data_IF_059520154359
#
_entry.id   IF_059520154359
#
_cell.length_a   1.000
_cell.length_b   1.000
_cell.length_c   1.000
_cell.angle_alpha   90.00
_cell.angle_beta   90.00
_cell.angle_gamma   90.00
#
_symmetry.space_group_name_H-M   'P 1'
#
loop_
_entity.id
_entity.type
_entity.pdbx_description
1 polymer ?
#
# COMPACT_ATOMS: atom_id res chain seq x y z
N UNK A 1 6.23 -23.62 21.23
CA UNK A 1 6.35 -22.44 21.85
C UNK A 1 6.69 -21.37 21.48
N UNK A 2 5.64 -20.47 21.25
CA UNK A 2 5.99 -18.78 20.44
C UNK A 2 7.02 -18.33 21.49
N UNK A 3 8.31 -17.97 20.54
CA UNK A 3 9.14 -16.56 20.61
C UNK A 3 8.62 -15.20 21.06
N UNK A 4 8.66 -14.57 22.26
CA UNK A 4 7.91 -13.34 22.28
C UNK A 4 8.67 -12.38 22.00
N UNK A 5 7.61 -11.63 20.91
CA UNK A 5 7.58 -10.72 19.99
C UNK A 5 8.31 -9.18 21.05
N UNK A 6 8.95 -9.08 21.92
CA UNK A 6 9.47 -8.30 22.53
C UNK A 6 8.13 -7.06 23.21
N UNK A 7 9.08 -5.85 23.50
CA UNK A 7 8.06 -4.76 23.75
C UNK A 7 6.94 -4.42 22.73
N UNK A 8 7.06 -4.14 21.64
CA UNK A 8 6.26 -3.83 20.15
C UNK A 8 5.22 -5.16 20.46
N UNK A 9 5.33 -6.72 20.34
CA UNK A 9 4.47 -7.31 20.52
C UNK A 9 3.40 -7.06 21.84
N UNK A 10 4.04 -6.75 23.20
CA UNK A 10 3.47 -6.23 24.08
C UNK A 10 2.50 -5.83 24.20
N UNK A 11 2.59 -4.14 23.62
CA UNK A 11 1.86 -3.11 22.81
C UNK A 11 0.54 -3.47 22.18
N UNK A 12 1.03 -4.52 21.29
CA UNK A 12 -0.44 -5.00 19.86
C UNK A 12 -0.80 -5.87 20.45
N UNK A 13 -0.61 -6.69 21.65
CA UNK A 13 -1.20 -7.35 22.44
C UNK A 13 -2.51 -6.56 24.12
N UNK A 14 -1.74 -5.59 24.27
CA UNK A 14 -2.61 -4.56 25.18
C UNK A 14 -3.58 -3.97 24.34
N UNK A 15 -3.62 -3.81 22.71
CA UNK A 15 -4.48 -2.99 22.10
C UNK A 15 -5.32 -4.23 21.25
N UNK A 16 -5.56 -5.43 21.91
CA UNK A 16 -6.71 -6.64 21.15
C UNK A 16 -5.87 -6.50 19.98
N UNK A 17 -5.24 -6.58 19.47
CA UNK A 17 -4.24 -7.03 18.03
C UNK A 17 -4.87 -8.65 17.77
N UNK A 18 -5.31 -8.80 16.88
CA UNK A 18 -5.91 -10.50 16.75
C UNK A 18 -4.28 -11.28 15.76
N UNK A 19 -4.01 -11.85 16.30
CA UNK A 19 -2.79 -12.78 15.47
C UNK A 19 -3.51 -13.90 14.28
N UNK A 20 -3.30 -14.36 13.40
CA UNK A 20 -3.77 -14.74 12.06
C UNK A 20 -2.59 -15.33 11.31
N UNK A 21 -2.50 -17.13 11.41
CA UNK A 21 -1.37 -17.23 10.54
C UNK A 21 -1.90 -17.22 8.90
N UNK A 22 -1.30 -16.83 8.02
CA UNK A 22 -1.36 -17.03 6.53
C UNK A 22 -0.85 -18.46 6.39
N UNK A 23 -1.55 -19.19 5.54
CA UNK A 23 -0.41 -20.40 4.53
C UNK A 23 -0.74 -19.78 3.38
N UNK A 24 0.78 -20.05 2.87
CA UNK A 24 1.40 -19.72 1.15
C UNK A 24 0.56 -20.77 -0.13
N UNK A 25 0.03 -20.46 -0.50
CA UNK A 25 -0.78 -21.42 -1.82
C UNK A 25 -0.11 -21.21 -3.35
N UNK A 26 0.36 -20.42 -3.50
CA UNK A 26 0.87 -20.22 -5.12
C UNK A 26 1.94 -18.73 -4.74
N UNK A 27 3.20 -19.04 -5.70
CA UNK A 27 4.07 -17.77 -5.85
C UNK A 27 4.47 -17.36 -7.23
N UNK A 28 4.17 -16.11 -7.78
CA UNK A 28 4.76 -16.06 -9.27
C UNK A 28 5.53 -14.76 -9.12
N UNK A 29 6.03 -15.07 -10.20
CA UNK A 29 7.61 -13.74 -10.06
C UNK A 29 6.85 -13.12 -11.32
N UNK A 30 5.85 -11.97 -10.66
CA UNK A 30 5.50 -11.11 -12.25
C UNK A 30 6.33 -10.51 -12.67
N UNK A 31 7.39 -10.13 -12.23
CA UNK A 31 8.75 -9.12 -12.81
C UNK A 31 9.56 -9.93 -12.03
N UNK A 32 11.07 -9.57 -12.44
CA UNK A 32 12.16 -10.03 -12.01
C UNK A 32 12.28 -9.54 -10.35
N UNK A 33 11.86 -7.61 -10.18
CA UNK A 33 11.58 -7.04 -9.40
C UNK A 33 10.37 -6.70 -8.24
N UNK A 34 9.07 -7.86 -8.93
CA UNK A 34 7.95 -7.34 -7.98
C UNK A 34 7.15 -9.14 -7.87
N UNK A 35 7.02 -9.75 -6.81
CA UNK A 35 6.90 -10.92 -6.49
C UNK A 35 5.01 -10.95 -6.03
N UNK A 36 4.01 -12.19 -6.43
CA UNK A 36 2.81 -12.06 -5.67
C UNK A 36 2.96 -13.51 -5.07
N UNK A 37 2.31 -13.07 -4.26
CA UNK A 37 2.39 -14.75 -3.46
C UNK A 37 0.74 -14.43 -3.12
N UNK A 38 0.25 -15.74 -3.32
CA UNK A 38 -1.16 -15.98 -2.78
C UNK A 38 -1.52 -16.82 -1.28
N UNK A 39 -2.62 -16.37 -0.73
CA UNK A 39 -2.01 -17.15 0.84
C UNK A 39 -3.84 -17.26 1.33
N UNK A 40 -4.01 -18.15 2.07
CA UNK A 40 -5.44 -18.27 3.09
C UNK A 40 -4.91 -17.50 4.04
N UNK A 41 -6.23 -16.72 4.66
CA UNK A 41 -5.90 -15.78 5.52
C UNK A 41 -5.91 -16.26 7.09
N UNK A 42 -6.46 -17.38 7.51
CA UNK A 42 -6.80 -18.35 9.43
C UNK A 42 -7.61 -17.59 9.33
N UNK A 43 -8.76 -17.13 9.01
CA UNK A 43 -9.70 -16.69 8.95
C UNK A 43 -9.88 -15.12 8.98
N UNK A 44 -8.97 -14.44 8.73
CA UNK A 44 -8.86 -13.11 9.07
C UNK A 44 -10.03 -12.37 8.61
N UNK A 45 -10.20 -12.27 7.45
CA UNK A 45 -11.26 -11.52 6.39
C UNK A 45 -12.50 -11.82 7.19
N UNK A 46 -13.24 -13.27 7.59
CA UNK A 46 -14.08 -13.22 8.53
C UNK A 46 -14.44 -12.65 9.11
N UNK A 47 -13.36 -12.65 10.19
CA UNK A 47 -13.47 -11.91 11.46
C UNK A 47 -13.11 -10.12 11.52
N UNK A 48 -12.87 -9.39 10.52
CA UNK A 48 -12.32 -8.10 10.33
C UNK A 48 -13.37 -7.79 9.15
N UNK A 49 -13.63 -7.82 7.78
CA UNK A 49 -14.07 -7.34 7.29
C UNK A 49 -13.21 -7.24 6.30
N UNK A 50 -13.54 -6.60 4.51
CA UNK A 50 -12.54 -5.92 3.77
C UNK A 50 -13.02 -4.43 3.60
N UNK A 51 -11.42 -3.86 3.71
CA UNK A 51 -11.91 -2.32 2.57
C UNK A 51 -10.97 -2.23 1.98
N UNK A 52 -11.05 -0.78 1.16
CA UNK A 52 -9.73 -0.74 0.37
C UNK A 52 -8.59 -0.15 0.73
N UNK A 53 -7.83 -0.70 -0.17
CA UNK A 53 -6.33 -0.34 0.94
C UNK A 53 -5.85 -1.06 2.14
N UNK A 54 -6.40 -2.12 2.28
CA UNK A 54 -6.41 -2.50 3.62
C UNK A 54 -4.79 -2.79 3.81
N UNK A 55 -4.43 -3.15 4.71
CA UNK A 55 -2.86 -3.62 4.87
C UNK A 55 -2.80 -4.65 6.09
N UNK A 56 -1.83 -5.34 6.45
CA UNK A 56 -1.74 -6.10 7.49
C UNK A 56 -0.32 -5.99 7.79
N UNK A 57 0.62 -6.80 8.93
CA UNK A 57 1.65 -6.54 9.85
C UNK A 57 1.90 -7.99 9.56
N UNK A 58 3.04 -8.10 8.62
CA UNK A 58 3.65 -9.59 9.13
C UNK A 58 4.93 -9.69 9.53
N UNK A 59 5.42 -10.52 10.44
CA UNK A 59 6.50 -10.76 11.24
C UNK A 59 7.05 -12.13 10.47
N UNK A 60 8.55 -10.97 10.43
CA UNK A 60 9.53 -12.41 9.68
C UNK A 60 10.58 -12.28 10.94
N UNK A 61 11.45 -13.37 10.57
CA UNK A 61 12.24 -13.75 11.62
C UNK A 61 13.49 -13.14 11.20
N UNK A 62 14.33 -12.40 12.14
CA UNK A 62 15.43 -11.87 12.18
C UNK A 62 16.48 -12.02 13.06
N UNK A 63 16.70 -13.51 12.82
CA UNK A 63 18.06 -14.02 14.44
C UNK A 63 17.38 -14.12 15.74
N UNK A 64 15.84 -13.87 15.68
CA UNK A 64 15.11 -14.26 17.05
C UNK A 64 14.45 -12.84 17.30
N UNK A 65 15.19 -11.78 16.98
CA UNK A 65 14.21 -9.95 16.67
C UNK A 65 12.89 -10.39 16.19
N UNK A 66 11.86 -9.75 16.57
CA UNK A 66 10.89 -9.66 15.53
C UNK A 66 11.23 -8.36 14.68
N UNK A 67 10.92 -8.75 13.17
CA UNK A 67 11.20 -7.40 12.19
C UNK A 67 10.00 -7.86 11.36
N UNK A 68 9.49 -7.07 11.59
CA UNK A 68 7.74 -6.00 11.04
C UNK A 68 7.81 -5.41 9.54
N UNK A 69 6.78 -5.39 8.80
CA UNK A 69 6.18 -5.54 7.80
C UNK A 69 4.89 -4.70 7.15
N UNK A 70 4.45 -4.02 6.93
CA UNK A 70 3.22 -3.42 6.17
C UNK A 70 3.08 -4.36 4.81
N UNK A 71 2.00 -5.19 4.79
CA UNK A 71 1.82 -5.21 2.90
C UNK A 71 0.17 -5.26 3.30
N UNK A 72 -0.44 -4.53 1.90
CA UNK A 72 -1.87 -4.05 1.31
C UNK A 72 -1.98 -5.93 1.12
N UNK A 73 -3.26 -6.03 0.87
CA UNK A 73 -4.28 -7.18 0.36
C UNK A 73 -4.32 -6.62 -0.64
N UNK A 74 -4.40 -7.82 -1.61
CA UNK A 74 -4.95 -7.80 -3.19
C UNK A 74 -5.96 -8.83 -3.01
N UNK A 75 -6.88 -8.55 -3.78
CA UNK A 75 -7.96 -8.98 -3.96
C UNK A 75 -8.61 -10.30 -2.92
N UNK A 76 -8.28 -9.65 -1.78
CA UNK A 76 -9.43 -10.15 -0.64
C UNK A 76 -10.81 -10.33 -0.88
N UNK A 77 -10.75 -12.08 -0.97
CA UNK A 77 -12.02 -12.85 -0.87
C UNK A 77 -12.49 -13.61 0.69
N UNK A 78 -13.58 -12.98 0.96
CA UNK A 78 -13.77 -13.21 2.13
C UNK A 78 -14.85 -14.92 2.12
N UNK A 79 -15.04 -14.75 1.27
CA UNK A 79 -15.93 -16.37 1.17
C UNK A 79 -14.85 -17.44 1.24
N UNK A 80 -13.84 -17.30 0.49
CA UNK A 80 -12.47 -18.51 0.30
C UNK A 80 -11.79 -18.25 1.77
N UNK A 81 -11.76 -17.20 2.11
CA UNK A 81 -10.52 -16.69 3.34
C UNK A 81 -9.51 -16.99 2.25
N UNK A 82 -9.35 -15.90 1.04
CA UNK A 82 -8.35 -16.06 0.51
C UNK A 82 -7.73 -14.38 -0.33
N UNK A 83 -6.38 -14.20 -0.62
CA UNK A 83 -5.92 -13.13 -0.85
C UNK A 83 -4.24 -12.94 -1.62
N UNK A 84 -4.01 -12.11 -2.22
CA UNK A 84 -2.43 -12.41 -2.37
C UNK A 84 -1.87 -10.72 -1.55
N UNK A 85 -0.52 -11.35 -1.67
CA UNK A 85 0.05 -10.46 -1.32
C UNK A 85 1.09 -9.95 -2.25
N UNK A 86 1.72 -8.55 -2.54
CA UNK A 86 2.70 -8.10 -3.81
C UNK A 86 3.67 -7.51 -2.76
N UNK A 87 5.08 -8.14 -3.36
CA UNK A 87 6.37 -7.62 -2.86
C UNK A 87 7.27 -7.24 -4.16
N UNK A 88 7.51 -5.51 -3.59
CA UNK A 88 8.49 -4.89 -4.35
C UNK A 88 10.01 -5.21 -3.52
N UNK A 89 10.56 -5.93 -4.79
CA UNK A 89 11.66 -7.48 -4.23
C UNK A 89 12.89 -5.91 -4.09
N UNK A 90 13.17 -5.60 -2.92
CA UNK A 90 14.82 -5.38 -2.70
C UNK A 90 15.45 -5.84 -1.90
N UNK A 91 16.76 -5.34 -1.01
CA UNK A 91 17.23 -6.12 0.06
C UNK A 91 16.78 -5.99 0.94
N UNK A 92 16.48 -7.15 2.38
CA UNK A 92 16.16 -7.24 3.23
C UNK A 92 15.47 -8.40 3.47
N UNK A 93 15.25 -8.57 4.89
CA UNK A 93 14.12 -9.97 5.53
C UNK A 93 13.38 -10.39 4.42
N UNK A 94 12.03 -9.10 4.77
CA UNK A 94 10.49 -9.75 3.95
C UNK A 94 11.27 -9.86 2.03
N UNK A 95 12.01 -9.21 1.79
CA UNK A 95 11.61 -9.64 0.63
C UNK A 95 13.04 -11.11 0.23
N UNK A 96 13.84 -11.89 1.03
CA UNK A 96 14.15 -12.62 1.37
C UNK A 96 13.47 -13.37 1.47
N UNK A 97 12.99 -13.55 2.41
CA UNK A 97 11.15 -14.28 2.47
C UNK A 97 10.32 -14.34 1.55
N UNK A 98 9.99 -13.26 0.87
CA UNK A 98 9.32 -13.73 -0.37
C UNK A 98 10.01 -14.31 -1.32
N UNK A 99 10.95 -14.40 -1.99
CA UNK A 99 12.06 -15.10 -2.91
C UNK A 99 11.94 -16.64 -2.49
N UNK A 100 12.21 -16.96 -1.23
CA UNK A 100 12.14 -18.40 -0.98
C UNK A 100 10.78 -19.07 -0.26
N UNK A 101 9.37 -17.93 -0.26
CA UNK A 101 8.61 -18.40 -0.22
C UNK A 101 8.06 -19.52 -1.07
N UNK A 102 7.69 -20.60 -0.92
CA UNK A 102 6.82 -22.31 -1.44
C UNK A 102 5.37 -22.29 -0.56
N UNK A 103 4.69 -23.09 -1.84
CA UNK A 103 2.84 -23.61 -0.99
C UNK A 103 3.70 -24.11 0.20
N UNK A 104 2.56 -24.18 1.01
CA UNK A 104 3.04 -24.60 2.38
C UNK A 104 3.70 -24.04 3.43
N UNK A 105 4.36 -22.49 3.16
CA UNK A 105 4.94 -21.72 4.35
C UNK A 105 3.86 -21.27 4.81
N UNK A 106 4.30 -20.62 6.16
CA UNK A 106 3.56 -19.54 6.51
C UNK A 106 4.09 -18.71 7.38
N UNK A 107 3.73 -17.38 7.21
CA UNK A 107 3.92 -16.20 8.32
C UNK A 107 2.81 -16.20 9.14
N UNK A 108 3.34 -15.33 10.25
CA UNK A 108 2.33 -14.60 11.39
C UNK A 108 1.84 -13.29 10.88
N UNK A 109 0.86 -12.94 11.15
CA UNK A 109 0.27 -11.98 10.58
C UNK A 109 -0.77 -11.25 11.71
N UNK A 110 -0.79 -9.50 11.94
CA UNK A 110 -1.48 -8.98 12.59
C UNK A 110 -2.26 -7.50 12.00
N UNK A 111 -3.72 -7.65 12.34
CA UNK A 111 -4.56 -6.84 11.87
C UNK A 111 -4.70 -5.45 12.33
N UNK A 112 -4.12 -4.06 12.21
CA UNK A 112 -4.77 -3.36 13.39
C UNK A 112 -4.16 -1.77 12.57
N UNK A 113 -4.98 -0.92 12.85
CA UNK A 113 -4.62 0.64 12.46
C UNK A 113 -4.87 0.82 10.58
N UNK A 114 -5.55 -0.35 10.25
CA UNK A 114 -6.13 -0.01 8.85
C UNK A 114 -7.28 0.00 9.02
N UNK A 115 -7.73 0.53 7.80
CA UNK A 115 -9.12 1.36 7.54
C UNK A 115 -9.45 2.30 6.58
N UNK A 116 -10.49 2.72 5.69
CA UNK A 116 -11.28 3.41 5.00
C UNK A 116 -12.12 4.17 4.68
N UNK A 117 -12.14 5.91 4.35
CA UNK A 117 -13.16 6.32 4.64
C UNK A 117 -13.60 7.08 3.30
N UNK A 118 -15.00 6.35 3.02
CA UNK A 118 -15.41 6.97 2.00
C UNK A 118 -15.32 8.66 2.01
N UNK A 119 -14.43 9.36 0.73
CA UNK A 119 -14.72 10.91 0.76
C UNK A 119 -15.68 10.79 0.33
N UNK A 120 -16.37 12.39 1.46
CA UNK A 120 -17.87 12.57 0.74
C UNK A 120 -17.62 14.63 1.03
N UNK A 121 -18.39 15.09 -0.24
CA UNK A 121 -18.31 14.40 -1.28
C UNK A 121 -17.92 13.29 -2.10
N UNK A 122 -18.55 12.50 -2.51
CA UNK A 122 -17.79 11.49 -3.80
C UNK A 122 -16.66 11.82 -4.54
N UNK A 123 -15.70 11.96 -4.82
CA UNK A 123 -14.47 12.80 -5.40
C UNK A 123 -14.91 12.34 -7.27
N UNK A 124 -14.49 13.84 -7.28
CA UNK A 124 -15.06 13.99 -9.18
C UNK A 124 -13.84 14.23 -9.61
N UNK A 125 -12.43 13.75 -8.80
CA UNK A 125 -10.85 13.41 -9.58
C UNK A 125 -10.07 12.80 -8.49
N UNK A 126 -9.23 11.91 -8.68
CA UNK A 126 -8.46 11.19 -7.93
C UNK A 126 -7.03 11.73 -8.44
N UNK A 127 -6.18 12.24 -7.38
CA UNK A 127 -5.30 12.75 -7.80
C UNK A 127 -4.20 11.39 -6.57
N UNK A 128 -3.25 10.54 -7.01
CA UNK A 128 -2.84 9.61 -6.53
C UNK A 128 -1.22 9.96 -6.87
N UNK A 129 -0.77 9.66 -5.72
CA UNK A 129 0.89 9.88 -5.93
C UNK A 129 1.07 8.38 -5.00
N UNK A 130 1.94 7.62 -5.77
CA UNK A 130 2.91 6.62 -5.12
C UNK A 130 3.92 5.77 -5.75
N UNK A 131 4.63 4.56 -5.61
CA UNK A 131 5.87 3.85 -5.77
C UNK A 131 5.35 2.65 -6.11
N UNK A 132 5.99 1.56 -6.65
CA UNK A 132 5.65 -0.07 -6.68
C UNK A 132 5.54 -0.25 -5.24
N UNK A 133 5.79 0.38 -4.20
CA UNK A 133 5.61 -0.08 -3.31
C UNK A 133 4.18 -0.30 -2.70
N UNK A 134 3.81 0.79 -3.25
CA UNK A 134 1.98 1.33 -3.00
C UNK A 134 1.03 1.02 -4.04
N UNK A 135 1.81 0.14 -4.88
CA UNK A 135 1.03 -0.52 -6.21
C UNK A 135 -0.44 -1.02 -5.77
N UNK A 136 -0.19 -2.03 -5.31
CA UNK A 136 -1.72 -3.14 -4.40
C UNK A 136 -2.70 -2.13 -3.78
N UNK A 137 -2.08 -1.06 -3.15
CA UNK A 137 -3.24 0.03 -2.83
C UNK A 137 -3.56 1.29 -3.82
N UNK A 138 -2.78 1.32 -4.65
CA UNK A 138 -3.37 2.36 -5.61
C UNK A 138 -4.50 1.21 -6.30
N UNK A 139 -4.02 -0.24 -6.76
CA UNK A 139 -5.20 -1.15 -7.52
C UNK A 139 -6.61 -1.07 -7.13
N UNK A 140 -6.16 -1.55 -5.90
CA UNK A 140 -7.66 -1.35 -4.75
C UNK A 140 -8.32 -0.01 -4.77
N UNK A 141 -7.35 1.15 -4.55
CA UNK A 141 -8.25 2.61 -4.43
C UNK A 141 -9.13 2.79 -6.41
N UNK A 142 -8.27 2.38 -7.16
CA UNK A 142 -9.03 2.45 -8.11
C UNK A 142 -10.25 1.74 -8.74
N UNK A 143 -9.77 0.49 -7.87
CA UNK A 143 -11.17 -0.60 -8.32
C UNK A 143 -12.53 0.30 -7.20
N UNK A 144 -12.25 0.50 -6.05
CA UNK A 144 -13.28 1.10 -5.44
C UNK A 144 -13.75 2.67 -5.92
N UNK A 145 -12.93 3.37 -6.15
CA UNK A 145 -13.14 4.69 -6.78
C UNK A 145 -13.29 5.04 -7.73
N UNK A 146 -12.77 4.01 -8.54
CA UNK A 146 -12.57 4.40 -10.24
C UNK A 146 -13.42 4.98 -11.00
N UNK A 147 -14.66 5.23 -10.77
CA UNK A 147 -15.26 5.51 -11.17
C UNK A 147 -15.52 7.40 -11.95
N UNK A 148 -14.08 7.92 -11.26
CA UNK A 148 -14.32 9.13 -11.20
C UNK A 148 -12.48 9.01 -11.84
N UNK A 149 -12.58 10.26 -12.71
CA UNK A 149 -10.94 10.69 -13.45
C UNK A 149 -9.72 10.13 -12.48
N UNK A 150 -8.85 9.71 -12.73
CA UNK A 150 -7.52 10.00 -11.89
C UNK A 150 -6.26 10.65 -12.90
N UNK A 151 -5.35 11.15 -11.57
CA UNK A 151 -3.90 11.50 -12.52
C UNK A 151 -3.26 11.01 -11.20
N UNK A 152 -2.40 9.75 -11.81
CA UNK A 152 -1.45 9.11 -11.07
C UNK A 152 0.01 9.70 -11.21
N UNK A 153 0.84 10.82 -10.25
CA UNK A 153 2.10 10.20 -10.13
C UNK A 153 2.80 8.57 -9.40
N UNK A 154 3.56 8.15 -10.62
CA UNK A 154 3.99 7.03 -10.39
C UNK A 154 5.79 6.94 -10.46
N UNK A 155 6.23 6.74 -9.24
CA UNK A 155 7.52 6.70 -9.13
C UNK A 155 8.04 5.66 -9.12
N UNK A 156 8.77 4.93 -10.17
CA UNK A 156 9.54 3.94 -10.67
C UNK A 156 9.03 3.44 -12.36
N UNK A 157 9.27 2.05 -12.92
CA UNK A 157 8.59 1.93 -13.86
C UNK A 157 7.18 0.55 -13.76
N UNK A 158 6.39 0.83 -14.74
CA UNK A 158 5.28 0.09 -14.61
C UNK A 158 5.31 -1.22 -15.60
N UNK A 159 6.41 -1.19 -15.76
CA UNK A 159 6.29 -2.41 -17.29
C UNK A 159 6.36 -3.77 -16.45
N UNK A 160 5.46 -4.16 -17.24
CA UNK A 160 4.85 -5.72 -16.51
C UNK A 160 4.25 -6.14 -15.04
N UNK A 161 3.80 -4.66 -14.74
CA UNK A 161 3.26 -4.49 -13.41
C UNK A 161 1.71 -4.66 -13.36
N UNK A 162 0.89 -5.44 -12.37
CA UNK A 162 -1.05 -5.10 -12.29
C UNK A 162 -0.96 -3.69 -12.55
N UNK A 163 -1.95 -4.47 -13.37
CA UNK A 163 -3.13 -2.98 -13.32
C UNK A 163 -4.71 -2.82 -13.19
N UNK A 164 -5.46 -2.28 -12.46
CA UNK A 164 -6.89 -1.85 -12.84
C UNK A 164 -6.71 -0.83 -13.37
N UNK A 165 -6.39 0.35 -13.45
CA UNK A 165 -6.65 1.24 -14.06
C UNK A 165 -7.05 0.80 -15.44
N UNK A 166 -8.44 1.93 -15.62
CA UNK A 166 -9.07 2.01 -17.12
C UNK A 166 -8.39 3.41 -17.87
N UNK A 167 -7.52 2.64 -19.16
CA UNK A 167 -6.88 3.44 -19.57
C UNK A 167 -7.53 4.71 -20.25
N UNK A 168 -8.35 4.74 -20.14
CA UNK A 168 -9.46 6.07 -20.96
C UNK A 168 -10.00 7.17 -19.83
N UNK A 169 -9.91 6.44 -18.72
CA UNK A 169 -10.13 7.49 -17.76
C UNK A 169 -9.22 7.61 -16.43
N UNK A 170 -8.55 6.97 -15.92
CA UNK A 170 -7.41 6.98 -15.44
C UNK A 170 -5.54 7.36 -16.20
N UNK A 171 -5.13 8.54 -16.24
CA UNK A 171 -3.97 8.96 -16.73
C UNK A 171 -2.84 8.73 -15.63
N UNK A 172 -1.52 8.08 -16.03
CA UNK A 172 -0.55 7.33 -15.30
C UNK A 172 1.09 8.35 -15.70
N UNK A 173 1.53 9.28 -14.88
CA UNK A 173 2.88 9.98 -15.21
C UNK A 173 3.85 9.19 -14.41
N UNK A 174 4.44 8.11 -15.01
CA UNK A 174 5.36 7.52 -14.72
C UNK A 174 6.64 8.38 -14.37
N UNK A 175 7.62 8.09 -12.84
CA UNK A 175 8.43 8.96 -12.91
C UNK A 175 9.66 8.39 -12.57
N UNK A 176 10.91 9.05 -13.17
CA UNK A 176 11.83 7.97 -12.73
C UNK A 176 12.52 8.37 -11.28
N UNK A 177 12.42 7.51 -10.34
CA UNK A 177 13.56 7.75 -8.92
C UNK A 177 14.69 8.88 -9.01
N UNK A 178 14.54 9.93 -8.64
CA UNK A 178 15.66 10.55 -8.67
C UNK A 178 16.32 11.53 -7.61
N UNK A 179 17.51 11.73 -6.57
CA UNK A 179 17.39 12.29 -5.65
C UNK A 179 16.62 12.28 -4.73
N UNK A 180 16.71 10.75 -4.62
CA UNK A 180 15.72 10.33 -3.00
C UNK A 180 15.23 11.08 -3.05
N UNK A 181 13.88 10.85 -3.83
CA UNK A 181 12.53 11.01 -4.41
C UNK A 181 12.18 12.83 -4.60
N UNK A 182 12.80 13.93 -4.53
CA UNK A 182 13.16 15.51 -4.71
C UNK A 182 12.23 14.98 -6.50
N UNK A 183 12.72 14.52 -7.45
CA UNK A 183 12.04 14.80 -8.79
C UNK A 183 10.60 14.41 -8.82
N UNK A 184 9.96 13.45 -8.03
CA UNK A 184 8.59 13.09 -8.00
C UNK A 184 7.91 14.23 -7.27
N UNK A 185 8.58 15.29 -5.85
CA UNK A 185 7.90 16.12 -5.49
C UNK A 185 8.11 17.51 -6.54
N UNK A 186 9.27 17.40 -7.28
CA UNK A 186 8.98 18.77 -8.42
C UNK A 186 7.66 18.71 -9.35
N UNK A 187 8.09 17.58 -9.65
CA UNK A 187 6.57 17.58 -10.87
C UNK A 187 5.59 17.38 -10.05
N UNK A 188 5.15 16.41 -9.72
CA UNK A 188 3.72 16.80 -8.14
C UNK A 188 3.73 18.53 -7.93
N UNK A 189 4.59 19.30 -7.50
CA UNK A 189 4.61 20.31 -7.28
C UNK A 189 3.76 21.28 -8.48
N UNK A 190 4.44 20.88 -9.82
CA UNK A 190 4.55 21.57 -10.52
C UNK A 190 3.17 21.25 -11.61
N UNK A 191 2.20 19.80 -11.20
CA UNK A 191 1.18 19.51 -12.30
C UNK A 191 -0.16 19.57 -11.69
N UNK A 192 0.06 19.05 -10.11
CA UNK A 192 -0.89 18.93 -9.07
C UNK A 192 -2.17 19.91 -8.85
N UNK A 193 -1.70 21.36 -8.77
CA UNK A 193 -2.44 22.81 -8.55
C UNK A 193 -3.09 23.05 -10.01
N UNK A 194 -2.87 22.37 -11.12
CA UNK A 194 -4.15 22.48 -12.19
C UNK A 194 -4.84 22.02 -12.31
N UNK A 195 -5.02 20.46 -11.82
CA UNK A 195 -5.47 19.12 -11.92
C UNK A 195 -6.35 19.40 -10.57
N UNK A 196 -5.87 20.29 -9.42
CA UNK A 196 -6.76 20.53 -8.03
C UNK A 196 -7.82 21.68 -8.82
N UNK A 197 -7.27 22.95 -9.56
CA UNK A 197 -8.26 24.33 -9.69
C UNK A 197 -9.25 23.47 -10.76
N UNK A 198 -8.59 22.92 -11.44
CA UNK A 198 -10.33 21.63 -12.46
C UNK A 198 -10.97 21.14 -11.77
N UNK A 199 -10.85 20.76 -10.37
CA UNK A 199 -11.96 19.95 -9.70
C UNK A 199 -12.46 20.49 -8.98
N UNK A 200 -14.11 20.51 -8.90
CA UNK A 200 -14.71 20.49 -7.66
C UNK A 200 -14.39 19.87 -6.43
N UNK A 201 -13.92 18.50 -6.46
CA UNK A 201 -14.12 17.44 -5.44
C UNK A 201 -13.11 16.76 -5.15
N UNK A 202 -11.82 17.54 -5.65
CA UNK A 202 -10.47 16.48 -5.29
C UNK A 202 -10.25 15.93 -4.43
N UNK A 203 -9.87 14.30 -4.74
CA UNK A 203 -9.36 13.81 -3.22
C UNK A 203 -7.63 13.41 -3.66
N UNK A 204 -7.01 13.73 -2.48
CA UNK A 204 -5.49 13.10 -2.93
C UNK A 204 -5.14 12.30 -1.98
N UNK A 205 -4.14 11.08 -2.77
CA UNK A 205 -3.87 9.80 -2.12
C UNK A 205 -2.23 9.73 -1.95
N UNK A 206 -1.75 9.47 -0.97
CA UNK A 206 -0.12 9.77 -1.33
C UNK A 206 0.57 8.66 -0.62
N UNK A 207 0.76 7.66 -1.05
CA UNK A 207 2.01 6.58 -0.18
C UNK A 207 3.25 6.51 -1.58
N UNK A 208 4.11 6.89 -0.51
CA UNK A 208 5.60 6.40 -1.19
C UNK A 208 6.48 6.57 0.31
N UNK A 209 7.96 6.47 -0.14
CA UNK A 209 8.70 6.54 1.22
C UNK A 209 8.63 7.89 2.01
N UNK A 210 8.75 7.48 3.35
CA UNK A 210 7.90 8.61 4.45
C UNK A 210 8.91 10.16 4.16
N UNK A 211 9.83 9.87 3.60
CA UNK A 211 10.32 11.49 3.14
C UNK A 211 9.44 12.40 2.52
N UNK A 212 9.46 11.69 1.16
CA UNK A 212 8.01 12.28 0.22
C UNK A 212 6.87 12.46 0.39
N UNK A 213 6.62 11.25 0.99
CA UNK A 213 5.08 11.79 1.41
C UNK A 213 4.67 12.79 2.81
N UNK A 214 5.78 13.20 3.52
CA UNK A 214 5.54 13.89 4.14
C UNK A 214 5.59 15.16 3.78
N UNK A 215 6.65 14.88 2.62
CA UNK A 215 6.83 16.49 2.38
C UNK A 215 5.56 16.97 1.46
N UNK A 216 4.64 16.44 0.41
CA UNK A 216 4.21 16.46 -0.52
C UNK A 216 2.54 16.24 0.32
N UNK A 217 2.24 15.99 1.46
CA UNK A 217 1.30 15.67 2.53
C UNK A 217 0.96 17.35 3.13
N UNK A 218 2.27 17.63 3.59
CA UNK A 218 2.74 19.35 4.19
C UNK A 218 2.25 20.05 3.09
N UNK A 219 2.81 20.23 1.84
CA UNK A 219 2.56 20.58 0.92
C UNK A 219 0.95 21.21 0.48
N UNK A 220 0.38 19.65 -0.02
CA UNK A 220 -1.34 20.24 -0.08
C UNK A 220 -2.17 20.13 1.13
N UNK A 221 -1.95 20.53 2.35
CA UNK A 221 -2.55 20.88 3.32
C UNK A 221 -1.90 22.29 3.73
N UNK A 222 -1.35 22.58 3.71
CA UNK A 222 -0.44 23.87 4.06
C UNK A 222 -0.83 25.33 3.02
N UNK A 223 0.51 24.88 2.12
CA UNK A 223 0.24 25.42 0.65
C UNK A 223 -0.97 25.38 0.10
N UNK A 224 -1.73 24.26 -0.51
CA UNK A 224 -2.22 24.23 -1.38
C UNK A 224 -4.13 24.45 -0.44
N UNK A 225 -4.62 24.44 0.72
CA UNK A 225 -5.17 24.45 1.68
C UNK A 225 -6.23 23.64 1.28
N UNK A 226 -5.67 22.30 1.04
CA UNK A 226 -6.74 21.25 1.09
C UNK A 226 -7.03 20.69 2.44
N UNK A 227 -8.60 20.71 2.63
CA UNK A 227 -8.94 19.77 4.57
C UNK A 227 -8.44 18.37 4.04
N UNK A 228 -8.49 17.84 5.60
CA UNK A 228 -7.64 16.96 5.91
C UNK A 228 -8.73 15.69 5.19
N UNK A 229 -9.74 16.07 5.40
CA UNK A 229 -11.15 15.10 5.13
C UNK A 229 -10.90 15.00 3.44
N UNK A 230 -9.92 15.47 2.42
CA UNK A 230 -9.30 15.13 1.02
C UNK A 230 -8.02 14.83 0.65
N UNK A 231 -7.46 14.58 1.94
CA UNK A 231 -6.10 14.44 1.76
C UNK A 231 -6.29 12.76 2.65
N UNK A 232 -5.34 11.80 1.89
CA UNK A 232 -4.73 10.47 2.33
C UNK A 232 -3.47 10.31 2.32
N UNK A 233 -2.53 10.52 3.42
CA UNK A 233 -0.94 10.78 3.42
C UNK A 233 -0.36 9.59 4.09
N UNK A 234 0.09 8.63 3.88
CA UNK A 234 0.70 7.30 4.70
C UNK A 234 2.31 6.92 4.09
N UNK A 235 2.91 7.53 4.67
CA UNK A 235 4.16 6.66 4.12
C UNK A 235 4.94 5.11 4.42
N UNK A 236 4.96 4.18 3.56
CA UNK A 236 4.70 2.98 3.17
C UNK A 236 6.43 2.14 3.48
N UNK A 237 7.57 2.90 3.32
CA UNK A 237 8.44 2.56 3.95
C UNK A 237 9.54 3.82 4.18
N UNK A 238 10.96 3.51 4.44
CA UNK A 238 11.46 4.70 4.88
C UNK A 238 12.85 4.18 4.23
N UNK A 239 13.51 5.15 3.47
CA UNK A 239 14.96 4.83 2.82
C UNK A 239 16.03 5.15 3.81
N UNK A 240 16.71 4.00 3.94
CA UNK A 240 17.84 4.10 5.04
C UNK A 240 18.63 5.71 4.83
#
# INVERSE_FOLDING_TARGET
MGQGRGWEGAVLKLLRAKDFTFTVTGAEDVTPHYRRLRLTDGGLLAATGVHPTMWVRLWFSDDGRPHQRAYTLVDPDPETGTFALEFALHDGRASDWARAAKAGDTIEATVQGTGFEHPDPAPSHLAIIGDTASLPAINSLLGELGSAPATVWFEGTRDGLPSTADPDRHRYHTIPRRDAGAHLVERVRAELPEVLAATENPYVWIACDTRTTRALGSYVRKELGLPKTRVHALGYWRAD
#
